data_IF_296028859175
#
_entry.id   IF_296028859175
#
_cell.length_a   1.000
_cell.length_b   1.000
_cell.length_c   1.000
_cell.angle_alpha   90.00
_cell.angle_beta   90.00
_cell.angle_gamma   90.00
#
_symmetry.space_group_name_H-M   'P 1'
#
loop_
_entity.id
_entity.type
_entity.pdbx_description
1 polymer ?
#
# COMPACT_ATOMS: atom_id res chain seq x y z
N UNK A 1 3.98 29.87 29.96
CA UNK A 1 2.43 28.69 30.09
C UNK A 1 2.27 28.32 28.63
N UNK A 2 2.97 26.62 28.30
CA UNK A 2 2.66 26.38 26.86
C UNK A 2 1.56 25.71 26.43
N UNK A 3 0.59 26.36 25.70
CA UNK A 3 -0.51 25.64 24.70
C UNK A 3 -0.40 24.50 24.01
N UNK A 4 -1.02 23.52 25.42
CA UNK A 4 -1.13 22.04 24.95
C UNK A 4 -1.50 21.78 23.44
N UNK A 5 -0.63 20.56 22.79
CA UNK A 5 -0.85 20.97 21.52
C UNK A 5 -2.49 20.13 21.12
N UNK A 6 -3.36 20.88 19.96
CA UNK A 6 -4.38 20.49 19.71
C UNK A 6 -4.40 18.46 19.53
N UNK A 7 -5.24 17.92 20.10
CA UNK A 7 -5.48 16.25 20.07
C UNK A 7 -6.30 16.64 18.62
N UNK A 8 -5.12 15.98 17.46
CA UNK A 8 -5.71 15.68 16.20
C UNK A 8 -6.23 14.17 16.29
N UNK A 9 -7.12 14.29 16.44
CA UNK A 9 -8.62 12.84 16.05
C UNK A 9 -8.40 12.88 14.19
N UNK A 10 -8.59 11.20 14.35
CA UNK A 10 -8.57 10.98 12.72
C UNK A 10 -9.68 11.21 12.37
N UNK A 11 -9.54 12.21 11.02
CA UNK A 11 -10.65 12.89 10.54
C UNK A 11 -11.31 12.00 9.92
N UNK A 12 -12.52 11.70 10.03
CA UNK A 12 -13.92 10.36 9.56
C UNK A 12 -13.95 11.08 8.11
N UNK A 13 -13.67 12.03 7.54
CA UNK A 13 -13.66 12.80 6.42
C UNK A 13 -12.56 12.34 5.31
N UNK A 14 -11.30 11.98 6.11
CA UNK A 14 -10.00 11.60 5.14
C UNK A 14 -10.55 9.96 5.03
N UNK A 15 -10.12 9.45 6.21
CA UNK A 15 -10.90 7.53 5.82
C UNK A 15 -11.69 7.40 5.19
N UNK A 16 -12.89 8.77 5.12
CA UNK A 16 -13.77 7.93 3.60
C UNK A 16 -13.09 8.24 2.36
N UNK A 17 -12.48 9.12 2.12
CA UNK A 17 -11.42 9.68 1.12
C UNK A 17 -10.62 8.52 0.69
N UNK A 18 -10.14 8.17 1.59
CA UNK A 18 -9.22 7.29 1.39
C UNK A 18 -9.91 5.59 1.18
N UNK A 19 -10.91 5.68 1.48
CA UNK A 19 -11.30 4.26 1.22
C UNK A 19 -12.43 4.13 -0.05
N UNK A 20 -12.72 5.87 -0.48
CA UNK A 20 -13.13 5.52 -2.11
C UNK A 20 -12.18 5.47 -2.64
N UNK A 21 -11.06 5.51 -2.39
CA UNK A 21 -9.59 6.08 -3.14
C UNK A 21 -9.31 4.48 -3.70
N UNK A 22 -8.91 3.88 -2.72
CA UNK A 22 -8.20 2.53 -2.48
C UNK A 22 -9.78 1.53 -3.68
N UNK A 23 -10.80 1.97 -3.51
CA UNK A 23 -12.17 1.30 -4.61
C UNK A 23 -11.63 1.76 -5.82
N UNK A 24 -11.77 2.80 -6.25
CA UNK A 24 -11.16 3.03 -7.55
C UNK A 24 -9.96 2.69 -7.78
N UNK A 25 -9.02 3.00 -7.17
CA UNK A 25 -7.71 1.63 -7.66
C UNK A 25 -7.79 0.72 -7.77
N UNK A 26 -8.63 -0.18 -6.71
CA UNK A 26 -9.22 -1.31 -7.24
C UNK A 26 -9.69 -1.68 -8.29
N UNK A 27 -10.85 -0.81 -8.93
CA UNK A 27 -11.52 -0.95 -10.00
C UNK A 27 -10.68 -0.90 -11.32
N UNK A 28 -9.56 0.18 -11.53
CA UNK A 28 -8.66 -0.08 -12.33
C UNK A 28 -8.21 -0.61 -12.70
N UNK A 29 -7.09 -1.18 -11.44
CA UNK A 29 -6.35 -2.50 -11.61
C UNK A 29 -6.61 -3.77 -12.07
N UNK A 30 -8.30 -3.81 -11.15
CA UNK A 30 -8.89 -4.72 -12.38
C UNK A 30 -9.18 -5.27 -13.61
N UNK A 31 -10.08 -3.68 -14.22
CA UNK A 31 -9.47 -3.86 -15.13
C UNK A 31 -8.26 -3.90 -16.51
N UNK A 32 -7.39 -3.82 -15.97
CA UNK A 32 -5.92 -3.80 -16.32
C UNK A 32 -5.60 -5.26 -16.93
N UNK A 33 -5.81 -6.16 -15.50
CA UNK A 33 -5.89 -7.47 -15.10
C UNK A 33 -6.27 -8.38 -16.12
N UNK A 34 -7.80 -7.81 -16.34
CA UNK A 34 -8.79 -8.29 -17.45
C UNK A 34 -8.37 -8.61 -18.50
N UNK A 35 -7.75 -6.84 -18.85
CA UNK A 35 -7.03 -6.99 -20.68
C UNK A 35 -5.87 -7.66 -20.66
N UNK A 36 -4.92 -7.62 -19.69
CA UNK A 36 -3.96 -8.33 -19.76
C UNK A 36 -4.31 -9.89 -19.74
N UNK A 37 -5.39 -10.55 -18.76
CA UNK A 37 -5.54 -12.04 -19.00
C UNK A 37 -5.96 -12.48 -20.16
N UNK A 38 -6.89 -11.78 -21.20
CA UNK A 38 -7.41 -11.47 -22.02
C UNK A 38 -6.30 -12.16 -23.11
N UNK A 39 -5.61 -10.95 -23.50
CA UNK A 39 -4.40 -10.66 -24.18
C UNK A 39 -3.05 -11.81 -24.25
N UNK A 40 -2.93 -12.28 -22.73
CA UNK A 40 -2.08 -13.61 -22.08
C UNK A 40 -2.56 -14.77 -23.03
N UNK A 41 -3.81 -15.08 -22.59
CA UNK A 41 -4.40 -16.26 -22.81
C UNK A 41 -4.58 -16.33 -24.48
N UNK A 42 -4.79 -15.40 -25.41
CA UNK A 42 -4.86 -15.35 -26.59
C UNK A 42 -3.67 -16.27 -27.44
N UNK A 43 -2.75 -15.27 -26.88
CA UNK A 43 -1.08 -15.59 -27.39
C UNK A 43 -0.15 -16.49 -27.04
N UNK A 44 -0.81 -16.74 -25.58
CA UNK A 44 0.60 -18.16 -25.26
C UNK A 44 0.28 -19.07 -25.95
N UNK A 45 -0.82 -19.56 -26.73
CA UNK A 45 -0.58 -20.72 -27.38
C UNK A 45 0.63 -20.67 -28.46
N UNK A 46 0.60 -19.22 -29.00
CA UNK A 46 1.80 -18.51 -30.42
C UNK A 46 3.26 -18.57 -29.37
N UNK A 47 3.00 -18.23 -28.45
CA UNK A 47 4.00 -17.68 -27.54
C UNK A 47 4.71 -18.01 -26.63
N UNK A 48 4.43 -19.52 -26.71
CA UNK A 48 4.80 -20.50 -25.18
C UNK A 48 6.03 -20.52 -24.39
N UNK A 49 7.25 -20.56 -25.44
CA UNK A 49 8.53 -20.06 -25.52
C UNK A 49 9.05 -18.89 -25.17
N UNK A 50 8.29 -17.80 -25.58
CA UNK A 50 9.12 -16.31 -25.78
C UNK A 50 9.67 -15.73 -24.41
N UNK A 51 10.71 -15.63 -24.65
CA UNK A 51 11.37 -14.90 -23.56
C UNK A 51 10.53 -13.82 -23.17
N UNK A 52 10.44 -12.76 -23.62
CA UNK A 52 9.15 -11.12 -23.80
C UNK A 52 8.65 -11.45 -23.19
N UNK A 53 7.14 -12.98 -23.37
CA UNK A 53 6.42 -12.64 -22.64
C UNK A 53 6.26 -13.57 -21.20
N UNK A 54 7.51 -13.75 -20.54
CA UNK A 54 8.00 -13.92 -19.29
C UNK A 54 7.65 -13.07 -17.76
N UNK A 55 7.78 -11.92 -18.25
CA UNK A 55 7.54 -10.61 -17.18
C UNK A 55 5.98 -10.19 -17.59
N UNK A 56 5.74 -10.44 -19.04
CA UNK A 56 4.11 -9.58 -18.61
C UNK A 56 3.11 -10.77 -18.07
N UNK A 57 3.70 -12.64 -17.77
CA UNK A 57 3.15 -13.51 -17.20
C UNK A 57 2.91 -13.09 -15.39
N UNK A 58 4.38 -12.51 -15.02
CA UNK A 58 4.53 -12.59 -13.73
C UNK A 58 4.25 -11.25 -13.34
N UNK A 59 3.63 -10.23 -13.93
CA UNK A 59 3.11 -8.70 -13.76
C UNK A 59 1.64 -9.12 -13.50
N UNK A 60 1.07 -9.82 -14.66
CA UNK A 60 -0.37 -10.97 -13.98
C UNK A 60 -0.61 -11.53 -13.47
N UNK A 61 0.15 -12.14 -13.10
CA UNK A 61 0.08 -12.98 -11.62
C UNK A 61 0.31 -12.79 -10.83
N UNK A 62 1.15 -11.54 -10.33
CA UNK A 62 0.81 -10.58 -9.11
C UNK A 62 -0.50 -9.44 -9.17
N UNK A 63 -0.97 -8.68 -10.26
CA UNK A 63 -1.83 -8.30 -9.89
C UNK A 63 -2.89 -9.47 -9.30
N UNK A 64 -3.22 -10.73 -9.79
CA UNK A 64 -4.20 -11.29 -8.85
C UNK A 64 -4.11 -11.55 -7.37
N UNK A 65 -2.44 -11.47 -6.92
CA UNK A 65 -2.23 -11.14 -5.84
C UNK A 65 -2.77 -10.05 -5.04
N UNK A 66 -2.09 -8.97 -5.60
CA UNK A 66 -2.82 -7.44 -5.45
C UNK A 66 -4.17 -7.19 -5.06
N UNK A 67 -5.00 -7.70 -5.83
CA UNK A 67 -7.03 -7.74 -5.49
C UNK A 67 -6.76 -8.16 -4.19
N UNK A 68 -6.63 -8.82 -3.44
CA UNK A 68 -6.58 -9.50 -2.41
C UNK A 68 -6.10 -8.90 -0.80
N UNK A 69 -4.99 -8.30 -1.55
CA UNK A 69 -4.36 -7.09 -0.74
C UNK A 69 -4.90 -5.71 -0.35
N UNK A 70 -5.38 -5.41 -1.44
CA UNK A 70 -6.41 -4.48 -1.50
C UNK A 70 -7.94 -4.04 -0.76
N UNK A 71 -8.77 -6.01 -1.06
CA UNK A 71 -9.49 -6.31 0.13
C UNK A 71 -9.04 -6.18 1.39
N UNK A 72 -8.49 -6.79 1.55
CA UNK A 72 -7.80 -6.58 3.03
C UNK A 72 -7.74 -5.22 3.93
N UNK A 73 -6.91 -4.40 2.74
CA UNK A 73 -7.02 -3.18 3.36
C UNK A 73 -8.56 -2.21 3.45
N UNK A 74 -8.86 -2.38 2.17
CA UNK A 74 -10.43 -2.51 2.29
C UNK A 74 -11.11 -2.74 3.19
N UNK A 75 -11.10 -3.64 3.76
CA UNK A 75 -11.77 -4.43 4.75
C UNK A 75 -10.89 -3.70 6.74
N UNK A 76 -10.23 -3.50 6.35
CA UNK A 76 -9.32 -2.87 8.03
C UNK A 76 -10.16 -1.62 7.72
N UNK A 77 -9.71 -1.01 6.76
CA UNK A 77 -10.93 0.85 6.58
C UNK A 77 -11.48 0.79 7.17
N UNK A 78 -12.74 -0.22 6.65
CA UNK A 78 -14.26 -0.40 6.84
C UNK A 78 -14.24 -0.57 8.46
N UNK A 79 -13.54 -1.74 8.60
CA UNK A 79 -13.75 -1.84 10.41
C UNK A 79 -13.11 -0.82 11.00
N UNK A 80 -12.14 0.00 11.23
CA UNK A 80 -11.82 1.29 11.59
C UNK A 80 -13.12 2.47 11.25
N UNK A 81 -13.62 2.56 10.20
CA UNK A 81 -15.00 3.37 10.23
C UNK A 81 -16.03 3.31 10.79
N UNK A 82 -16.48 1.77 11.27
CA UNK A 82 -17.41 1.51 11.43
C UNK A 82 -17.07 1.53 13.30
N UNK A 83 -15.56 1.61 14.04
CA UNK A 83 -15.69 1.41 15.55
C UNK A 83 -15.13 3.27 15.70
N UNK A 84 -15.06 4.12 14.32
CA UNK A 84 -15.19 5.76 14.94
C UNK A 84 -16.46 6.11 14.51
N UNK A 85 -17.80 4.97 13.92
CA UNK A 85 -19.27 5.74 13.94
C UNK A 85 -19.93 5.19 14.95
N UNK A 86 -19.54 4.47 15.58
CA UNK A 86 -20.35 3.66 16.82
C UNK A 86 -19.94 4.45 18.04
N UNK A 87 -18.75 4.78 18.40
CA UNK A 87 -18.24 5.96 19.37
C UNK A 87 -19.08 6.44 19.38
N UNK A 88 -19.57 7.63 18.45
CA UNK A 88 -20.80 8.72 18.12
C UNK A 88 -22.08 8.52 18.60
N UNK A 89 -22.37 7.20 18.42
CA UNK A 89 -23.71 6.89 18.97
C UNK A 89 -23.82 6.63 20.04
N UNK A 90 -22.99 5.83 20.79
CA UNK A 90 -23.36 5.73 22.26
C UNK A 90 -23.40 6.61 23.45
N UNK A 91 -23.02 8.18 22.92
CA UNK A 91 -23.29 8.91 23.68
C UNK A 91 -24.44 9.99 23.29
N UNK A 92 -25.76 9.65 22.31
CA UNK A 92 -26.78 10.23 22.38
C UNK A 92 -27.92 9.81 22.49
N UNK A 93 -27.97 8.17 23.31
CA UNK A 93 -29.18 6.83 23.39
C UNK A 93 -29.21 7.01 25.06
N UNK A 94 -29.48 8.42 25.94
CA UNK A 94 -29.68 8.14 26.97
C UNK A 94 -31.18 8.66 27.02
N UNK A 95 -32.26 7.82 25.87
CA UNK A 95 -33.38 8.35 26.20
C UNK A 95 -34.30 7.53 27.48
N UNK A 96 -33.92 8.38 28.56
CA UNK A 96 -35.16 8.16 29.33
C UNK A 96 -36.45 8.80 29.04
N UNK A 97 -37.47 7.57 28.99
CA UNK A 97 -39.00 8.11 29.04
C UNK A 97 -39.15 8.73 30.82
N UNK A 98 -39.24 10.18 30.94
CA UNK A 98 -40.03 10.79 31.24
C UNK A 98 -39.69 12.31 31.33
N UNK A 99 -40.30 12.78 30.64
CA UNK A 99 -41.05 14.01 31.69
C UNK A 99 -40.08 15.12 32.77
N UNK A 100 -39.17 15.93 32.30
CA UNK A 100 -39.24 16.88 33.40
C UNK A 100 -38.52 18.13 32.70
N UNK A 101 -38.92 19.08 32.46
CA UNK A 101 -38.21 20.24 31.78
C UNK A 101 -37.88 20.75 32.99
N UNK A 102 -36.75 21.45 33.12
CA UNK A 102 -36.06 22.58 33.49
C UNK A 102 -34.49 21.73 34.87
N UNK A 103 -33.60 21.07 34.44
CA UNK A 103 -32.12 21.94 34.36
C UNK A 103 -31.44 21.56 33.42
N UNK A 104 -30.54 22.71 32.56
CA UNK A 104 -29.53 22.58 31.72
C UNK A 104 -28.43 21.34 32.49
N UNK A 105 -28.43 19.87 32.10
CA UNK A 105 -27.29 19.08 32.24
C UNK A 105 -25.92 20.12 31.92
N UNK A 106 -25.20 20.62 32.67
CA UNK A 106 -23.91 21.03 32.50
C UNK A 106 -23.71 20.45 31.88
N UNK A 107 -22.85 20.60 30.66
CA UNK A 107 -22.17 19.53 29.11
C UNK A 107 -20.96 19.36 30.17
N UNK A 108 -21.00 17.89 31.05
CA UNK A 108 -19.95 17.13 31.44
C UNK A 108 -18.96 16.56 30.24
N UNK A 109 -17.32 16.90 30.60
CA UNK A 109 -16.45 16.60 29.84
C UNK A 109 -16.74 15.58 28.48
N UNK A 110 -16.84 15.66 27.66
CA UNK A 110 -16.69 14.42 26.22
C UNK A 110 -15.71 13.69 26.74
N UNK A 111 -15.82 12.24 26.99
CA UNK A 111 -15.01 11.18 27.33
C UNK A 111 -14.45 11.27 25.26
N UNK A 112 -13.41 11.59 25.09
CA UNK A 112 -12.75 11.30 24.27
C UNK A 112 -12.30 9.56 24.07
N UNK A 113 -13.24 8.94 23.32
CA UNK A 113 -13.93 7.53 22.81
C UNK A 113 -12.33 7.32 22.11
N UNK A 114 -11.51 7.16 22.10
CA UNK A 114 -10.29 6.72 21.50
C UNK A 114 -10.47 5.25 20.67
N UNK A 115 -10.31 5.43 19.28
CA UNK A 115 -10.25 4.37 18.67
C UNK A 115 -9.12 2.67 19.04
N UNK A 116 -10.11 1.60 19.26
CA UNK A 116 -8.87 0.70 20.17
C UNK A 116 -7.53 0.44 19.30
N UNK A 117 -6.48 1.28 20.05
CA UNK A 117 -5.44 0.80 19.11
C UNK A 117 -5.15 -0.18 18.29
N UNK A 118 -5.28 -1.58 18.78
CA UNK A 118 -5.16 -2.96 18.09
C UNK A 118 -6.23 -2.54 16.66
N UNK A 119 -7.01 -1.84 16.25
CA UNK A 119 -7.90 -1.59 15.30
C UNK A 119 -6.70 -0.48 14.01
N UNK A 120 -6.01 0.61 14.79
CA UNK A 120 -5.42 1.45 13.87
C UNK A 120 -4.48 0.86 13.54
N UNK A 121 -3.36 -0.15 14.72
CA UNK A 121 -2.47 -0.58 13.88
C UNK A 121 -2.53 -2.04 12.97
N UNK A 122 -3.67 -2.53 13.22
CA UNK A 122 -4.33 -3.47 11.79
C UNK A 122 -4.19 -3.03 11.02
N UNK A 123 -4.59 -1.49 10.52
CA UNK A 123 -5.17 -0.55 9.41
C UNK A 123 -3.59 -0.13 9.09
N UNK A 124 -2.94 0.01 9.67
CA UNK A 124 -1.25 0.69 9.42
C UNK A 124 -0.54 -0.30 8.75
N UNK A 125 -0.68 -1.47 9.40
CA UNK A 125 0.09 -3.11 8.80
C UNK A 125 -0.46 -3.40 7.32
N UNK A 126 -2.10 -3.06 7.55
CA UNK A 126 -2.32 -3.33 6.19
C UNK A 126 -2.06 -2.12 4.90
N UNK A 127 -2.20 -0.91 5.04
CA UNK A 127 -1.40 -0.08 4.48
C UNK A 127 -0.11 0.20 4.17
N UNK A 128 0.66 -0.40 5.28
CA UNK A 128 2.04 -0.82 4.66
C UNK A 128 2.46 -1.98 3.39
N UNK A 129 1.47 -3.16 3.86
CA UNK A 129 1.65 -4.20 2.92
C UNK A 129 1.22 -3.76 1.75
N UNK A 130 -0.20 -2.90 1.50
CA UNK A 130 -0.28 -2.29 0.20
C UNK A 130 0.98 -1.96 -0.45
N UNK A 131 1.42 -0.41 0.25
CA UNK A 131 2.61 0.16 -0.67
C UNK A 131 3.71 -0.87 -1.18
N UNK A 132 4.02 -1.71 0.03
CA UNK A 132 5.35 -2.43 -0.67
C UNK A 132 5.10 -3.06 -1.84
N UNK A 133 3.54 -3.83 -1.48
CA UNK A 133 3.22 -4.41 -2.89
C UNK A 133 2.78 -3.77 -4.63
N UNK A 134 2.35 -2.30 -4.32
CA UNK A 134 2.41 -1.66 -5.18
C UNK A 134 3.78 -1.49 -5.61
N UNK A 135 4.75 -0.97 -5.00
CA UNK A 135 6.03 -1.01 -5.25
C UNK A 135 6.33 -1.90 -6.01
N UNK A 136 5.99 -3.04 -5.28
CA UNK A 136 6.44 -4.39 -6.62
C UNK A 136 6.27 -5.16 -7.23
N UNK A 137 4.97 -4.20 -7.59
CA UNK A 137 3.69 -4.62 -8.94
C UNK A 137 5.09 -3.41 -10.00
N UNK A 138 5.18 -2.51 -9.48
CA UNK A 138 5.50 -1.35 -10.32
C UNK A 138 6.27 -1.10 -10.64
N UNK A 139 7.45 -1.87 -10.20
CA UNK A 139 9.10 -2.49 -10.61
C UNK A 139 8.60 -3.48 -11.59
N UNK A 140 8.06 -4.32 -11.02
CA UNK A 140 7.97 -5.46 -12.34
C UNK A 140 6.75 -5.10 -13.41
N UNK A 141 6.28 -4.32 -13.49
CA UNK A 141 6.07 -3.55 -14.55
C UNK A 141 6.88 -2.42 -15.54
N UNK A 142 7.55 -2.04 -14.88
CA UNK A 142 8.86 -1.28 -15.56
C UNK A 142 9.81 -1.99 -16.09
N UNK A 143 9.94 -3.51 -15.61
CA UNK A 143 10.73 -3.99 -16.39
C UNK A 143 10.53 -5.43 -17.49
N UNK A 144 8.77 -5.18 -17.45
CA UNK A 144 8.27 -5.66 -18.49
C UNK A 144 8.11 -4.85 -19.86
N UNK A 145 8.21 -3.84 -19.06
CA UNK A 145 8.13 -2.70 -20.13
C UNK A 145 9.30 -2.14 -20.96
N UNK A 146 10.10 -2.32 -20.48
CA UNK A 146 11.40 -2.38 -21.05
C UNK A 146 12.01 -3.09 -21.73
N UNK A 147 11.65 -4.54 -21.21
CA UNK A 147 12.10 -5.60 -22.09
C UNK A 147 11.12 -5.98 -23.50
N UNK A 148 9.90 -5.20 -23.10
CA UNK A 148 9.05 -4.88 -24.69
C UNK A 148 9.56 -4.28 -25.45
N UNK A 149 10.04 -3.02 -25.00
CA UNK A 149 10.18 -2.09 -25.60
C UNK A 149 11.75 -2.11 -26.60
N UNK A 150 12.76 -3.33 -25.50
CA UNK A 150 13.94 -3.50 -26.09
C UNK A 150 13.76 -4.71 -27.70
N UNK A 151 12.37 -5.59 -27.31
CA UNK A 151 12.06 -6.25 -28.44
C UNK A 151 11.59 -5.92 -29.57
N UNK A 152 10.93 -4.54 -29.64
CA UNK A 152 10.55 -3.94 -30.21
C UNK A 152 11.51 -2.78 -31.62
N UNK A 153 12.41 -2.60 -30.82
CA UNK A 153 14.18 -2.35 -31.58
C UNK A 153 14.55 -2.83 -32.31
N UNK A 154 14.35 -4.58 -31.82
CA UNK A 154 15.40 -5.29 -32.56
C UNK A 154 14.90 -5.83 -34.34
N UNK A 155 15.60 -5.46 -35.15
CA UNK A 155 15.47 -5.76 -36.50
C UNK A 155 15.53 -7.30 -36.96
N UNK A 156 14.88 -7.74 -37.76
CA UNK A 156 13.79 -7.23 -38.64
C UNK A 156 12.26 -6.98 -37.27
N UNK A 157 11.46 -6.32 -37.56
CA UNK A 157 10.47 -5.77 -37.09
C UNK A 157 9.65 -7.13 -36.96
N UNK A 158 9.49 -7.05 -35.11
CA UNK A 158 8.63 -8.40 -34.62
C UNK A 158 7.39 -8.44 -35.52
N UNK A 159 7.01 -9.72 -36.25
CA UNK A 159 5.80 -9.83 -36.65
C UNK A 159 4.85 -9.81 -36.45
N UNK A 160 4.97 -9.72 -34.91
CA UNK A 160 3.66 -9.59 -33.92
C UNK A 160 3.85 -7.96 -32.69
N UNK A 161 3.85 -7.12 -33.69
CA UNK A 161 4.66 -5.30 -33.17
C UNK A 161 3.20 -5.03 -32.46
N UNK A 162 2.17 -5.17 -32.86
CA UNK A 162 1.18 -4.75 -32.62
C UNK A 162 0.45 -5.51 -30.93
N UNK A 163 0.76 -6.96 -30.95
CA UNK A 163 0.09 -7.47 -29.80
C UNK A 163 1.53 -6.80 -29.02
N UNK A 164 2.80 -6.88 -29.22
CA UNK A 164 3.54 -6.30 -28.15
C UNK A 164 3.68 -5.02 -27.61
N UNK A 165 3.15 -3.86 -28.48
CA UNK A 165 2.83 -2.86 -28.46
C UNK A 165 1.33 -2.41 -27.24
N UNK A 166 0.58 -3.65 -27.55
CA UNK A 166 -0.75 -3.61 -26.66
C UNK A 166 -0.51 -4.21 -25.12
N UNK A 167 0.72 -4.96 -25.11
CA UNK A 167 1.63 -5.60 -24.30
C UNK A 167 1.98 -4.67 -22.98
N UNK A 168 2.83 -3.31 -24.25
CA UNK A 168 3.73 -2.14 -23.76
C UNK A 168 2.60 -1.12 -22.75
N UNK A 169 1.58 -0.96 -23.80
CA UNK A 169 0.43 0.19 -23.16
C UNK A 169 0.05 -0.55 -21.71
N UNK A 170 -0.18 -1.74 -21.53
CA UNK A 170 -0.44 -2.38 -20.68
C UNK A 170 0.10 -2.08 -19.08
N UNK A 171 1.37 -2.62 -19.77
CA UNK A 171 2.66 -2.51 -18.69
C UNK A 171 2.60 -0.81 -18.24
N UNK A 172 2.66 0.22 -19.05
CA UNK A 172 2.69 1.44 -18.76
C UNK A 172 1.80 1.80 -17.17
N UNK A 173 0.29 1.61 -18.24
CA UNK A 173 -0.66 1.59 -17.69
C UNK A 173 -0.94 1.55 -15.83
N UNK A 174 -0.74 -0.08 -16.12
CA UNK A 174 -0.12 -0.99 -14.13
C UNK A 174 0.82 0.30 -13.55
N UNK A 175 2.35 0.52 -14.48
CA UNK A 175 2.89 1.18 -13.54
C UNK A 175 1.87 2.49 -13.13
N UNK A 176 1.84 3.28 -13.99
CA UNK A 176 0.85 4.57 -13.69
C UNK A 176 0.21 4.60 -12.54
N UNK A 177 -0.69 3.42 -12.37
CA UNK A 177 -1.86 3.03 -11.86
C UNK A 177 -1.51 2.81 -10.03
N UNK A 178 0.11 2.09 -10.45
CA UNK A 178 0.90 2.46 -8.76
C UNK A 178 1.19 3.22 -8.26
N UNK A 179 1.79 3.93 -9.68
CA UNK A 179 2.51 5.29 -8.66
C UNK A 179 1.50 5.77 -8.54
N UNK A 180 0.46 6.03 -8.84
CA UNK A 180 -0.76 6.78 -8.07
C UNK A 180 -1.25 6.39 -6.94
N UNK A 181 -1.42 5.24 -6.71
CA UNK A 181 -1.85 4.45 -5.58
C UNK A 181 -0.52 4.60 -4.34
N UNK A 182 0.62 4.42 -4.86
CA UNK A 182 1.52 4.40 -3.89
C UNK A 182 1.56 5.60 -3.12
N UNK A 183 1.25 6.99 -3.96
CA UNK A 183 1.59 7.96 -3.24
C UNK A 183 -0.05 8.17 -2.56
N UNK A 184 -1.25 7.91 -3.11
CA UNK A 184 -2.60 8.02 -2.42
C UNK A 184 -2.42 7.70 -1.05
N UNK A 185 -1.64 5.66 -0.66
CA UNK A 185 -1.69 5.18 0.51
C UNK A 185 -0.57 5.46 1.76
N UNK A 186 0.40 6.23 0.68
CA UNK A 186 1.60 7.14 1.38
C UNK A 186 0.61 8.29 2.30
N UNK A 187 -0.03 9.19 1.21
CA UNK A 187 -1.10 10.01 2.42
C UNK A 187 -1.43 9.62 3.46
N UNK A 188 -2.35 8.76 3.09
CA UNK A 188 -3.63 8.17 4.01
C UNK A 188 -2.58 7.22 5.22
N UNK A 189 -1.53 6.54 5.45
CA UNK A 189 -0.79 5.97 6.25
C UNK A 189 0.06 7.50 6.91
N UNK A 190 0.76 8.30 6.25
CA UNK A 190 1.04 9.44 6.96
C UNK A 190 -0.07 10.21 8.03
N UNK A 191 -1.08 10.55 7.79
CA UNK A 191 -2.01 10.89 8.43
C UNK A 191 -2.86 10.38 9.81
N UNK A 192 -3.12 8.69 9.14
CA UNK A 192 -3.36 7.81 10.39
C UNK A 192 -2.39 7.44 11.10
N UNK A 193 -1.04 7.57 10.98
CA UNK A 193 0.08 7.88 11.73
C UNK A 193 0.65 9.21 12.71
N UNK A 194 -0.19 9.89 12.06
CA UNK A 194 0.31 11.47 12.89
C UNK A 194 -1.09 11.51 14.36
N UNK A 195 -2.18 10.81 13.97
CA UNK A 195 -3.43 11.01 14.33
C UNK A 195 -3.13 10.21 15.63
N UNK A 196 -2.88 9.00 15.27
CA UNK A 196 -2.39 8.25 16.72
C UNK A 196 -1.58 8.47 17.85
N UNK A 197 -1.13 9.61 17.44
CA UNK A 197 -0.09 10.53 18.48
C UNK A 197 1.77 9.29 18.60
N UNK A 198 1.57 8.79 17.61
CA UNK A 198 2.95 7.81 17.40
C UNK A 198 3.74 8.38 16.69
N UNK A 199 3.68 8.96 16.06
CA UNK A 199 4.08 10.40 15.23
C UNK A 199 4.71 11.49 15.72
N UNK A 200 6.36 11.85 16.75
CA UNK A 200 6.64 13.16 17.03
C UNK A 200 7.25 13.58 15.47
N UNK A 201 7.17 12.82 14.75
CA UNK A 201 8.54 13.08 13.63
C UNK A 201 7.38 13.06 12.64
N UNK A 202 8.83 13.86 11.23
CA UNK A 202 8.00 14.82 10.20
C UNK A 202 7.29 13.76 9.28
N UNK A 203 6.43 14.27 8.45
CA UNK A 203 6.10 13.63 6.83
C UNK A 203 6.71 12.81 6.11
N UNK A 204 6.40 11.73 5.95
CA UNK A 204 7.30 10.75 5.35
C UNK A 204 7.69 11.10 3.44
N UNK A 205 8.58 11.55 3.31
CA UNK A 205 9.42 11.23 1.71
C UNK A 205 9.34 9.96 1.40
N UNK A 206 9.00 9.45 0.55
CA UNK A 206 8.89 8.01 0.17
C UNK A 206 9.66 8.21 -0.77
N UNK A 207 11.22 8.18 -0.75
CA UNK A 207 12.34 7.52 -1.47
C UNK A 207 11.70 6.15 -2.25
N UNK A 208 11.51 5.23 -3.37
CA UNK A 208 11.41 3.87 -3.49
C UNK A 208 12.01 3.20 -2.90
N UNK A 209 13.29 3.03 -3.50
CA UNK A 209 14.29 1.85 -3.14
C UNK A 209 14.62 2.12 -1.94
N UNK A 210 14.65 3.18 -0.64
CA UNK A 210 14.96 2.48 0.69
C UNK A 210 13.84 2.16 1.21
N UNK A 211 12.48 2.96 1.20
CA UNK A 211 11.62 2.51 1.96
C UNK A 211 11.35 0.91 1.89
N UNK A 212 11.83 0.13 0.89
CA UNK A 212 11.38 -1.04 0.38
C UNK A 212 12.40 -2.00 1.14
N UNK A 213 13.65 -0.95 0.88
CA UNK A 213 14.58 -1.89 2.21
C UNK A 213 14.68 -1.67 3.83
N UNK A 214 13.97 -0.55 4.36
CA UNK A 214 13.56 -0.80 5.33
C UNK A 214 12.56 -1.26 5.91
N UNK A 215 11.37 -1.83 4.79
CA UNK A 215 10.99 -2.67 5.41
C UNK A 215 11.29 -3.87 5.39
N UNK A 216 11.94 -4.48 4.50
CA UNK A 216 12.65 -5.58 4.85
C UNK A 216 13.31 -5.86 5.97
N UNK A 217 14.27 -4.58 6.39
CA UNK A 217 14.49 -4.76 8.05
C UNK A 217 13.71 -4.79 8.90
N UNK A 218 12.91 -4.20 9.02
CA UNK A 218 11.65 -4.60 10.03
C UNK A 218 10.85 -5.48 10.16
N UNK A 219 11.27 -6.48 9.05
CA UNK A 219 10.44 -7.42 8.96
C UNK A 219 11.31 -8.35 9.24
N UNK A 220 12.38 -8.42 8.75
CA UNK A 220 13.43 -9.28 9.28
C UNK A 220 13.42 -9.41 10.86
N UNK A 221 13.17 -8.41 11.76
CA UNK A 221 13.40 -8.24 13.05
C UNK A 221 11.88 -8.73 13.59
N UNK A 222 10.86 -8.91 13.05
CA UNK A 222 9.80 -9.59 13.39
C UNK A 222 9.83 -10.76 13.04
N UNK A 223 10.65 -11.67 12.06
CA UNK A 223 10.34 -13.16 11.83
C UNK A 223 11.18 -13.82 13.38
N UNK A 224 11.90 -12.91 13.70
CA UNK A 224 12.90 -13.03 14.53
C UNK A 224 12.09 -13.21 15.95
N UNK A 225 10.97 -12.02 16.23
CA UNK A 225 10.26 -12.07 17.35
C UNK A 225 9.22 -12.93 17.88
N UNK A 226 8.92 -13.57 16.48
CA UNK A 226 7.35 -14.50 16.37
C UNK A 226 7.71 -15.71 17.72
N UNK A 227 8.72 -15.58 18.15
CA UNK A 227 8.02 -16.87 19.06
C UNK A 227 7.87 -16.36 20.91
N UNK A 228 6.16 -15.68 20.65
CA UNK A 228 6.13 -15.58 21.85
C UNK A 228 5.68 -14.49 22.09
N UNK A 229 6.30 -12.54 21.25
CA UNK A 229 5.74 -11.71 21.73
C UNK A 229 4.21 -11.14 21.62
N UNK A 230 3.79 -10.51 22.52
CA UNK A 230 2.53 -9.81 22.41
C UNK A 230 2.55 -9.08 20.82
N UNK A 231 0.88 -9.33 20.67
CA UNK A 231 0.53 -8.74 18.88
C UNK A 231 0.83 -7.39 18.76
N UNK A 232 0.56 -6.88 20.59
CA UNK A 232 0.69 -5.22 20.79
C UNK A 232 2.12 -4.54 20.77
N UNK A 233 2.80 -5.36 21.53
CA UNK A 233 3.86 -5.05 21.35
C UNK A 233 4.95 -5.28 19.91
N UNK A 234 4.78 -6.18 19.37
CA UNK A 234 4.70 -6.57 17.81
C UNK A 234 4.53 -5.08 17.08
N UNK A 235 3.03 -4.61 17.18
CA UNK A 235 2.77 -3.65 16.47
C UNK A 235 3.57 -1.95 16.74
N UNK A 236 3.58 -2.01 18.15
CA UNK A 236 4.35 -0.92 18.65
C UNK A 236 5.77 -0.84 18.16
N UNK A 237 6.65 -1.92 17.61
CA UNK A 237 8.19 -2.02 17.23
C UNK A 237 7.96 -1.68 15.53
N UNK A 238 6.81 -2.61 14.93
CA UNK A 238 6.40 -2.22 13.43
C UNK A 238 6.65 -0.66 13.21
N UNK A 239 5.72 0.18 13.72
CA UNK A 239 5.35 1.60 13.82
C UNK A 239 6.90 2.15 14.47
N UNK A 240 7.75 2.60 15.45
CA UNK A 240 8.51 2.72 15.99
C UNK A 240 9.54 2.56 15.07
N UNK A 241 9.60 1.40 14.52
CA UNK A 241 10.89 0.87 13.38
C UNK A 241 10.87 1.86 12.08
N UNK A 242 9.60 2.10 11.33
CA UNK A 242 9.36 2.86 10.16
C UNK A 242 9.62 4.25 10.29
N UNK A 243 9.50 5.00 11.15
CA UNK A 243 10.02 6.17 11.00
C UNK A 243 11.64 6.48 10.37
N UNK A 244 12.66 5.99 11.52
CA UNK A 244 13.87 6.06 11.16
C UNK A 244 14.68 5.85 10.37
N UNK A 245 14.01 4.83 9.32
CA UNK A 245 14.31 3.89 8.19
C UNK A 245 14.13 4.62 7.03
N UNK A 246 12.95 5.77 7.08
CA UNK A 246 12.51 6.38 6.02
C UNK A 246 13.23 8.33 5.89
N UNK A 247 13.66 8.42 7.17
CA UNK A 247 14.46 10.21 7.33
C UNK A 247 15.26 9.76 6.76
N UNK A 248 16.16 9.17 6.12
CA UNK A 248 17.73 9.00 5.91
C UNK A 248 17.91 9.32 4.22
N UNK A 249 17.09 10.25 3.53
CA UNK A 249 17.74 10.40 2.53
C UNK A 249 17.00 11.82 1.91
N UNK A 250 18.06 12.83 1.76
CA UNK A 250 18.23 14.30 0.63
C UNK A 250 18.75 14.17 0.04
N UNK A 251 19.04 13.60 -1.23
CA UNK A 251 20.15 13.10 -2.52
C UNK A 251 20.00 14.95 -2.69
N UNK A 252 21.08 15.74 -2.20
CA UNK A 252 21.36 17.06 -3.27
C UNK A 252 21.89 16.52 -4.55
N UNK A 253 21.34 16.87 -5.08
CA UNK A 253 21.26 16.83 -6.82
C UNK A 253 22.49 17.41 -7.39
N UNK A 254 23.68 16.81 -7.29
CA UNK A 254 24.70 17.34 -8.41
C UNK A 254 24.27 16.67 -9.87
N UNK A 255 24.38 17.35 -10.87
CA UNK A 255 23.76 16.60 -11.78
C UNK A 255 25.40 16.80 -12.72
N UNK A 256 25.52 15.07 -12.83
CA UNK A 256 26.63 14.62 -13.93
C UNK A 256 26.17 14.17 -14.87
N UNK A 257 26.30 14.85 -16.10
CA UNK A 257 25.42 14.24 -17.52
C UNK A 257 26.65 12.87 -18.22
N UNK A 258 26.17 11.90 -17.73
CA UNK A 258 27.11 10.43 -18.63
C UNK A 258 26.45 9.97 -19.06
N UNK A 259 26.27 9.72 -20.46
CA UNK A 259 26.26 9.00 -21.45
C UNK A 259 25.47 7.58 -20.89
N UNK A 260 24.28 7.42 -21.30
CA UNK A 260 23.24 6.23 -21.20
C UNK A 260 23.68 4.93 -21.21
N UNK A 261 24.81 4.51 -20.76
CA UNK A 261 24.77 2.30 -20.85
C UNK A 261 23.55 2.00 -20.15
N UNK A 262 22.44 1.38 -20.48
CA UNK A 262 21.35 0.73 -19.78
C UNK A 262 22.10 0.00 -18.63
N UNK A 263 21.90 0.04 -17.28
CA UNK A 263 22.77 -0.78 -16.42
C UNK A 263 22.17 -2.08 -16.61
N UNK A 264 23.33 -3.37 -16.70
CA UNK A 264 22.77 -4.86 -16.79
C UNK A 264 21.56 -5.13 -15.74
N UNK A 265 20.36 -5.38 -16.41
CA UNK A 265 19.58 -5.69 -15.63
C UNK A 265 19.76 -7.07 -14.97
N UNK A 266 19.67 -6.73 -13.57
CA UNK A 266 19.84 -7.87 -12.52
C UNK A 266 19.18 -9.16 -13.07
N UNK A 267 19.94 -10.01 -12.99
CA UNK A 267 19.08 -11.45 -13.67
C UNK A 267 18.09 -11.90 -12.39
N UNK A 268 17.48 -11.70 -12.02
CA UNK A 268 16.42 -12.22 -10.49
C UNK A 268 16.44 -13.26 -10.77
N UNK A 269 17.52 -14.10 -9.52
CA UNK A 269 17.55 -15.03 -8.99
C UNK A 269 16.01 -15.39 -7.86
N UNK A 270 15.62 -16.12 -8.06
CA UNK A 270 14.41 -17.00 -7.70
C UNK A 270 14.51 -17.02 -6.20
N UNK A 271 14.16 -16.00 -5.96
CA UNK A 271 13.43 -15.39 -4.46
C UNK A 271 11.74 -15.31 -4.13
N UNK A 272 11.63 -16.03 -3.20
CA UNK A 272 9.91 -16.08 -2.72
C UNK A 272 10.13 -14.62 -2.71
N UNK A 273 8.57 -14.17 -3.34
CA UNK A 273 8.29 -12.69 -3.89
C UNK A 273 7.98 -12.58 -2.12
N UNK A 274 8.53 -11.25 -1.96
CA UNK A 274 8.22 -10.70 -0.01
C UNK A 274 6.23 -10.47 0.20
N UNK A 275 5.59 -10.62 -1.35
CA UNK A 275 4.24 -10.52 -0.81
C UNK A 275 3.59 -12.37 -0.27
N UNK A 276 4.13 -13.41 -0.90
CA UNK A 276 3.80 -14.37 -1.04
C UNK A 276 3.81 -14.61 1.06
N UNK A 277 5.15 -14.41 1.25
CA UNK A 277 4.95 -14.30 2.59
C UNK A 277 4.90 -13.04 3.51
N UNK A 278 4.00 -12.60 2.96
CA UNK A 278 3.15 -11.85 4.01
C UNK A 278 1.87 -11.74 4.22
N UNK A 279 1.26 -12.30 2.53
CA UNK A 279 0.01 -12.96 3.04
C UNK A 279 0.20 -14.62 4.17
N UNK A 280 0.93 -15.30 3.93
CA UNK A 280 1.35 -16.17 5.09
C UNK A 280 1.46 -15.40 6.60
N UNK A 281 2.23 -14.32 6.86
CA UNK A 281 1.95 -13.76 8.31
C UNK A 281 0.84 -12.99 8.64
N UNK A 282 -0.02 -12.63 7.66
CA UNK A 282 -1.14 -11.90 7.42
C UNK A 282 -2.68 -13.38 8.61
N UNK A 283 -2.09 -14.15 7.41
CA UNK A 283 -2.73 -15.59 7.70
C UNK A 283 -2.73 -16.15 9.29
N UNK A 284 -1.40 -16.35 9.74
CA UNK A 284 -1.18 -16.13 11.29
C UNK A 284 -1.45 -15.09 12.44
N UNK A 285 -1.64 -13.94 12.05
CA UNK A 285 -2.17 -13.21 12.65
C UNK A 285 -3.82 -13.12 13.22
N UNK A 286 -4.64 -14.22 12.36
CA UNK A 286 -5.86 -14.56 12.61
C UNK A 286 -6.27 -15.51 13.20
#
# INVERSE_FOLDING_TARGET
MATPPASSSISSRSLRRHHATLLRHHASLAAEQQLLARLWYKSRAQFRNAKWMRPCDVVRRRMGVMAKIIEEALRSSAALFDALTVSVRTEGSSASTSIALQTLPKRSQAQDVSPPLKLVARHLISLLTLLCALDELSQRARTAFSLLESHLRTPPAPTFAALVTSMLGLCAGVHARCSEGIQSTAEAYGEVAATSGMAKERPIRVGSSQATQALQEGRSKLQRKKRGADEEEVAREVIAALPASIQAATPAAKGTRNKTRLPPVPVAGSRRSLVDELLETTKLAR
#
